data_IF_279151582037
#
_entry.id   IF_279151582037
#
_cell.length_a   1.000
_cell.length_b   1.000
_cell.length_c   1.000
_cell.angle_alpha   90.00
_cell.angle_beta   90.00
_cell.angle_gamma   90.00
#
_symmetry.space_group_name_H-M   'P 1'
#
loop_
_entity.id
_entity.type
_entity.pdbx_description
1 polymer ?
#
# COMPACT_ATOMS: atom_id res chain seq x y z
N UNK A 1 0.73 19.10 -9.11
CA UNK A 1 1.52 19.66 -7.63
C UNK A 1 1.90 18.84 -6.75
N UNK A 2 2.70 18.83 -5.91
CA UNK A 2 3.11 17.76 -5.23
C UNK A 2 1.84 17.66 -3.68
N UNK A 3 2.07 16.45 -3.95
CA UNK A 3 0.91 16.19 -2.65
C UNK A 3 1.54 16.12 -0.99
N UNK A 4 0.88 16.85 -0.28
CA UNK A 4 1.35 16.59 1.41
C UNK A 4 1.25 15.05 2.02
N UNK A 5 2.28 15.41 2.65
CA UNK A 5 2.43 13.82 3.13
C UNK A 5 0.91 13.46 4.36
N UNK A 6 0.44 12.58 4.62
CA UNK A 6 -0.42 12.21 5.03
C UNK A 6 -0.16 12.13 6.77
N UNK A 7 -0.59 12.70 7.84
CA UNK A 7 -0.23 12.65 9.20
C UNK A 7 -1.78 11.81 10.23
N UNK A 8 -1.36 10.64 10.27
CA UNK A 8 -2.30 10.04 10.72
C UNK A 8 -3.12 10.72 12.03
N UNK A 9 -1.91 11.69 12.85
CA UNK A 9 -3.00 12.33 13.65
C UNK A 9 -3.94 12.99 13.34
N UNK A 10 -4.27 13.28 11.46
CA UNK A 10 -5.90 14.22 11.26
C UNK A 10 -6.78 13.24 10.94
N UNK A 11 -6.48 11.92 11.31
CA UNK A 11 -7.62 11.11 11.24
C UNK A 11 -8.65 10.67 12.28
N UNK A 12 -10.03 10.42 12.11
CA UNK A 12 -10.43 9.87 13.24
C UNK A 12 -9.95 8.35 13.95
N UNK A 13 -9.40 7.70 13.06
CA UNK A 13 -8.82 6.56 13.61
C UNK A 13 -8.03 6.48 14.67
N UNK A 14 -6.96 7.60 14.44
CA UNK A 14 -6.16 8.10 15.34
C UNK A 14 -6.93 8.88 16.62
N UNK A 15 -7.86 10.08 16.16
CA UNK A 15 -8.29 11.11 16.86
C UNK A 15 -9.47 10.19 17.98
N UNK A 16 -9.89 9.02 17.64
CA UNK A 16 -10.88 8.38 18.90
C UNK A 16 -10.42 7.16 19.34
N UNK A 17 -8.42 7.11 19.15
CA UNK A 17 -7.88 6.11 19.78
C UNK A 17 -7.83 6.53 21.27
N UNK A 18 -7.92 5.55 22.06
CA UNK A 18 -7.97 5.45 23.78
C UNK A 18 -6.08 5.42 23.86
N UNK A 19 -5.49 5.94 25.00
CA UNK A 19 -4.34 6.09 25.37
C UNK A 19 -3.29 5.09 25.50
N UNK A 20 -4.73 3.89 25.78
CA UNK A 20 -3.87 2.61 25.88
C UNK A 20 -3.19 1.74 24.57
N UNK A 21 -4.49 2.50 23.46
CA UNK A 21 -4.62 2.19 22.38
C UNK A 21 -2.77 2.79 21.50
N UNK A 22 -3.07 4.20 21.66
CA UNK A 22 -1.60 4.91 21.63
C UNK A 22 -0.34 4.89 22.30
N UNK A 23 -0.27 4.09 23.47
CA UNK A 23 0.60 3.85 24.44
C UNK A 23 1.52 2.34 23.71
N UNK A 24 0.22 1.42 23.31
CA UNK A 24 0.21 0.26 22.44
C UNK A 24 1.37 0.09 21.05
N UNK A 25 1.58 1.69 20.04
CA UNK A 25 2.29 1.81 19.10
C UNK A 25 3.55 2.26 19.34
N UNK A 26 4.71 1.59 19.96
CA UNK A 26 5.48 1.78 20.58
C UNK A 26 7.18 2.00 19.47
N UNK A 27 6.44 1.82 18.26
CA UNK A 27 7.57 1.03 17.18
C UNK A 27 8.07 2.06 16.31
N UNK A 28 7.12 3.32 16.03
CA UNK A 28 7.41 4.44 15.67
C UNK A 28 6.51 5.68 15.65
N UNK A 29 7.10 6.91 15.91
CA UNK A 29 7.40 7.94 16.57
C UNK A 29 6.50 8.71 15.84
N UNK A 30 6.75 8.75 14.64
CA UNK A 30 6.74 9.49 13.46
C UNK A 30 5.43 8.88 12.95
N UNK A 31 4.06 9.46 12.68
CA UNK A 31 2.55 8.49 12.38
C UNK A 31 2.56 9.76 10.82
N UNK A 32 3.58 9.52 10.21
CA UNK A 32 3.61 10.33 9.07
C UNK A 32 3.90 9.75 7.56
N UNK A 33 2.97 9.48 7.09
CA UNK A 33 3.12 8.72 4.99
C UNK A 33 4.00 10.35 4.14
N UNK A 34 5.48 9.66 4.57
CA UNK A 34 6.32 10.91 3.31
C UNK A 34 6.15 10.56 1.96
N UNK A 35 4.73 10.92 1.31
CA UNK A 35 4.26 11.16 0.13
C UNK A 35 5.26 11.77 -0.92
N UNK A 36 5.28 13.25 -0.54
CA UNK A 36 6.41 13.70 -1.36
C UNK A 36 8.01 13.68 -1.23
N UNK A 37 8.24 12.25 -0.78
CA UNK A 37 9.80 11.31 -1.35
C UNK A 37 9.58 10.71 -1.97
N UNK A 38 8.40 10.62 -2.99
CA UNK A 38 7.99 9.62 -4.05
C UNK A 38 8.55 10.78 -5.20
N UNK A 39 9.71 10.42 -5.98
CA UNK A 39 9.86 11.47 -7.42
C UNK A 39 8.86 11.02 -8.28
N UNK A 40 7.98 10.47 -8.82
CA UNK A 40 7.45 10.37 -9.37
C UNK A 40 5.57 11.29 -9.05
N UNK A 41 5.35 12.68 -9.42
CA UNK A 41 4.15 13.17 -9.48
C UNK A 41 3.24 12.72 -9.31
N UNK A 42 3.30 12.26 -10.50
CA UNK A 42 1.83 11.20 -10.61
C UNK A 42 1.22 9.90 -9.94
N UNK A 43 2.52 9.04 -9.42
CA UNK A 43 2.39 8.21 -8.81
C UNK A 43 2.06 8.83 -7.19
N UNK A 44 2.47 9.91 -6.80
CA UNK A 44 1.54 10.58 -5.51
C UNK A 44 0.47 10.77 -5.43
N UNK A 45 -0.06 11.12 -6.22
CA UNK A 45 -1.61 11.27 -6.47
C UNK A 45 -2.42 10.02 -6.47
N UNK A 46 -1.91 8.57 -6.95
CA UNK A 46 -2.52 7.69 -6.74
C UNK A 46 -2.32 6.79 -5.40
N UNK A 47 -1.05 7.18 -4.67
CA UNK A 47 -1.00 6.60 -3.21
C UNK A 47 -1.34 7.16 -2.66
N UNK A 48 -1.03 8.46 -2.70
CA UNK A 48 -1.89 9.40 -1.71
C UNK A 48 -3.57 9.17 -1.76
N UNK A 49 -4.31 8.96 -2.66
CA UNK A 49 -5.87 8.20 -2.57
C UNK A 49 -5.71 6.78 -1.70
N UNK A 50 -4.67 6.14 -2.24
CA UNK A 50 -4.75 4.69 -1.47
C UNK A 50 -4.60 4.57 0.04
N UNK A 51 -3.73 5.90 0.18
CA UNK A 51 -3.11 5.65 1.91
C UNK A 51 -4.52 6.81 2.46
N UNK A 52 -5.02 8.00 1.88
CA UNK A 52 -6.19 8.24 2.73
C UNK A 52 -7.38 7.49 2.82
N UNK A 53 -7.41 6.82 1.73
CA UNK A 53 -8.70 5.86 1.56
C UNK A 53 -8.93 4.60 3.42
N UNK A 54 -7.65 4.43 3.03
CA UNK A 54 -7.38 3.50 4.23
C UNK A 54 -7.36 4.46 5.59
N UNK A 55 -6.90 5.45 5.93
CA UNK A 55 -6.50 5.76 7.01
C UNK A 55 -8.18 6.57 7.20
N UNK A 56 -9.00 6.61 6.50
CA UNK A 56 -10.73 6.75 6.79
C UNK A 56 -11.43 5.27 7.25
N UNK A 57 -10.95 3.96 6.90
CA UNK A 57 -11.22 2.96 6.81
C UNK A 57 -11.04 2.04 7.80
N UNK A 58 -9.80 1.52 8.12
CA UNK A 58 -8.89 0.97 8.88
C UNK A 58 -8.51 1.45 10.39
N UNK A 59 -8.44 0.42 10.90
CA UNK A 59 -8.36 0.65 13.07
C UNK A 59 -6.75 1.31 12.86
N UNK A 60 -6.53 2.19 13.49
CA UNK A 60 -4.83 2.97 13.81
C UNK A 60 -3.97 1.36 13.58
N UNK A 61 -3.95 0.86 14.31
CA UNK A 61 -3.17 -0.64 14.63
C UNK A 61 -2.76 -1.19 13.46
N UNK A 62 -3.60 -0.82 12.61
CA UNK A 62 -3.04 -1.61 11.08
C UNK A 62 -2.59 -0.35 9.90
N UNK A 63 -3.27 0.32 10.44
CA UNK A 63 -2.62 2.03 9.62
C UNK A 63 -1.14 2.75 10.05
N UNK A 64 -1.33 2.40 11.59
CA UNK A 64 0.24 2.44 12.11
C UNK A 64 1.41 1.05 11.19
N UNK A 65 0.90 -0.21 10.97
CA UNK A 65 1.61 -0.84 10.64
C UNK A 65 2.20 -0.93 9.45
N UNK A 66 0.92 -0.82 8.29
CA UNK A 66 1.15 0.19 6.79
C UNK A 66 2.26 0.79 6.40
N UNK A 67 2.78 2.49 7.77
CA UNK A 67 3.68 2.92 7.16
C UNK A 67 4.86 2.30 6.98
N UNK A 68 5.29 1.02 7.66
CA UNK A 68 6.44 0.25 7.27
C UNK A 68 6.44 -0.20 5.89
N UNK A 69 5.38 -0.80 5.68
CA UNK A 69 4.95 -1.23 3.76
C UNK A 69 4.99 0.12 2.91
N UNK A 70 4.38 0.89 3.22
CA UNK A 70 5.22 2.07 2.54
C UNK A 70 6.50 2.71 2.54
N UNK A 71 7.12 2.76 3.32
CA UNK A 71 8.12 3.40 3.41
C UNK A 71 9.44 2.02 1.85
N UNK A 72 8.91 0.84 2.24
CA UNK A 72 9.42 -0.27 1.60
C UNK A 72 9.19 0.29 0.12
N UNK A 73 7.91 0.51 0.11
CA UNK A 73 7.08 0.54 -1.48
C UNK A 73 7.63 1.84 -1.88
N UNK A 74 7.37 2.54 -1.37
CA UNK A 74 7.96 4.00 -1.33
C UNK A 74 9.52 3.97 -2.27
N UNK A 75 10.50 3.50 -1.69
CA UNK A 75 11.83 3.13 -2.61
C UNK A 75 11.88 2.11 -3.68
N UNK A 76 10.47 1.48 -3.38
CA UNK A 76 10.42 0.49 -4.89
C UNK A 76 10.42 1.12 -5.85
N UNK A 77 9.40 1.96 -5.80
CA UNK A 77 9.15 2.85 -6.36
C UNK A 77 9.70 4.42 -7.23
N UNK A 78 10.58 4.31 -5.65
CA UNK A 78 11.41 5.47 -6.41
C UNK A 78 12.67 4.81 -7.44
N UNK A 79 13.07 3.51 -7.09
CA UNK A 79 14.00 2.62 -8.15
C UNK A 79 13.69 2.25 -9.09
N UNK A 80 12.45 1.44 -9.22
CA UNK A 80 12.20 0.80 -10.19
C UNK A 80 10.89 1.35 -11.07
N UNK A 81 10.22 2.43 -10.66
CA UNK A 81 8.87 2.91 -11.37
C UNK A 81 9.19 4.43 -11.62
N UNK A 82 10.78 5.09 -11.71
CA UNK A 82 10.57 6.03 -12.41
C UNK A 82 10.35 6.70 -13.41
N UNK A 83 9.79 5.61 -14.36
CA UNK A 83 9.41 6.12 -16.05
C UNK A 83 7.86 5.76 -15.70
N UNK A 84 7.12 5.28 -15.00
CA UNK A 84 5.89 4.84 -14.65
C UNK A 84 4.75 6.30 -14.26
N UNK A 85 4.12 6.40 -15.20
CA UNK A 85 3.14 7.16 -15.15
C UNK A 85 2.26 7.26 -14.35
N UNK A 86 1.73 5.48 -14.27
CA UNK A 86 0.59 4.83 -12.89
C UNK A 86 1.08 3.74 -12.54
N UNK A 87 0.69 2.95 -11.25
CA UNK A 87 1.31 1.96 -10.97
C UNK A 87 1.01 0.46 -11.71
N UNK A 88 -0.20 0.71 -12.76
CA UNK A 88 -0.64 0.13 -13.43
C UNK A 88 -0.17 0.10 -14.61
N UNK A 89 0.72 0.70 -15.38
CA UNK A 89 1.08 1.12 -16.71
C UNK A 89 1.93 -0.71 -16.71
N UNK A 90 2.31 -1.11 -15.88
CA UNK A 90 2.73 -2.15 -15.96
C UNK A 90 1.88 -3.39 -15.32
N UNK A 91 1.61 -4.80 -16.47
CA UNK A 91 0.93 -5.83 -15.41
C UNK A 91 1.35 -5.57 -14.24
N UNK A 92 0.08 -6.54 -13.75
CA UNK A 92 0.12 -7.12 -12.13
C UNK A 92 1.75 -8.32 -12.41
N UNK A 93 1.62 -9.10 -12.95
CA UNK A 93 2.71 -9.97 -13.04
C UNK A 93 4.09 -9.73 -13.24
N UNK A 94 4.42 -8.73 -14.09
CA UNK A 94 5.46 -7.98 -13.68
C UNK A 94 5.94 -7.12 -12.59
N UNK A 95 4.92 -6.41 -12.27
CA UNK A 95 5.02 -5.59 -11.43
C UNK A 95 5.47 -6.47 -10.06
N UNK A 96 4.59 -7.83 -9.83
CA UNK A 96 4.96 -8.46 -9.09
C UNK A 96 6.19 -9.06 -8.78
N UNK A 97 6.53 -9.22 -10.24
CA UNK A 97 7.98 -10.57 -10.15
C UNK A 97 9.21 -9.46 -10.13
N UNK A 98 9.02 -7.88 -10.23
CA UNK A 98 9.68 -6.56 -10.07
C UNK A 98 10.23 -6.48 -8.70
N UNK A 99 9.13 -6.57 -8.02
CA UNK A 99 8.98 -6.33 -5.82
C UNK A 99 9.74 -7.09 -5.93
N UNK A 100 8.98 -8.44 -5.86
CA UNK A 100 9.98 -9.93 -5.66
C UNK A 100 11.27 -9.84 -5.74
N UNK A 101 11.71 -9.70 -6.37
CA UNK A 101 13.20 -9.15 -6.95
C UNK A 101 13.69 -8.16 -6.11
N UNK A 102 13.35 -6.57 -6.10
CA UNK A 102 13.77 -6.28 -4.63
C UNK A 102 13.56 -6.43 -3.43
N UNK A 103 12.44 -7.07 -2.93
CA UNK A 103 12.55 -7.48 -1.29
C UNK A 103 13.57 -8.48 -1.53
N UNK A 104 13.43 -9.32 -2.44
CA UNK A 104 14.66 -10.98 -2.00
C UNK A 104 15.94 -9.64 -1.86
N UNK A 105 16.46 -8.80 -2.99
CA UNK A 105 17.48 -8.05 -2.49
C UNK A 105 17.98 -7.40 -0.90
N UNK A 106 16.62 -7.32 -0.71
CA UNK A 106 17.42 -6.34 0.46
C UNK A 106 16.66 -7.55 1.81
N UNK A 107 16.99 -8.99 1.43
CA UNK A 107 16.81 -10.10 2.40
C UNK A 107 15.37 -10.33 3.38
N UNK A 108 14.78 -9.78 2.66
CA UNK A 108 12.82 -9.66 2.85
C UNK A 108 12.01 -10.64 2.71
N UNK A 109 11.56 -11.44 3.35
CA UNK A 109 10.75 -12.93 3.23
C UNK A 109 9.70 -12.24 2.12
N UNK A 110 9.48 -13.13 1.19
CA UNK A 110 8.14 -13.00 -0.02
C UNK A 110 7.47 -14.04 0.30
N UNK A 111 7.62 -15.03 1.27
CA UNK A 111 6.25 -15.58 1.80
C UNK A 111 6.49 -15.14 3.42
N UNK A 112 5.25 -16.32 4.45
CA UNK A 112 5.03 -16.18 5.38
C UNK A 112 4.32 -17.99 5.55
N UNK A 113 4.53 -18.91 6.31
CA UNK A 113 3.81 -19.89 6.57
C UNK A 113 2.73 -19.64 7.56
N UNK A 114 1.30 -20.03 7.46
CA UNK A 114 0.45 -19.87 8.71
C UNK A 114 0.00 -21.16 9.32
N UNK A 115 0.39 -21.97 10.05
CA UNK A 115 -0.28 -22.57 11.06
C UNK A 115 -1.68 -22.25 11.78
N UNK A 116 -2.90 -22.99 10.56
CA UNK A 116 -4.04 -22.88 10.58
C UNK A 116 -4.18 -24.04 11.08
N UNK A 117 -4.51 -24.14 13.02
CA UNK A 117 -4.58 -25.49 13.68
C UNK A 117 -6.13 -26.51 13.11
N UNK A 118 -6.68 -26.00 12.29
CA UNK A 118 -7.92 -26.25 11.60
C UNK A 118 -7.61 -27.16 10.35
N UNK A 119 -6.48 -26.96 9.74
CA UNK A 119 -6.21 -27.09 8.24
C UNK A 119 -5.34 -28.20 8.53
N UNK A 120 -4.96 -29.48 7.46
CA UNK A 120 -3.56 -29.83 7.83
C UNK A 120 -2.70 -30.00 7.11
N UNK A 121 -2.68 -28.84 5.96
CA UNK A 121 -1.73 -28.15 5.15
C UNK A 121 -1.38 -26.75 5.65
N UNK A 122 -0.49 -26.48 5.70
CA UNK A 122 0.63 -25.49 6.26
C UNK A 122 0.54 -24.64 4.60
N UNK A 123 -0.86 -23.55 4.65
CA UNK A 123 -0.64 -22.54 3.55
C UNK A 123 0.33 -21.65 3.52
N UNK A 124 1.44 -21.69 2.41
CA UNK A 124 2.03 -20.51 1.82
C UNK A 124 1.17 -18.95 1.24
N UNK A 125 1.41 -18.05 2.14
CA UNK A 125 0.92 -16.65 1.80
C UNK A 125 1.71 -15.88 1.40
N UNK A 126 1.79 -14.72 0.33
CA UNK A 126 2.04 -13.94 0.20
C UNK A 126 2.65 -13.10 1.73
N UNK A 127 4.19 -12.51 1.25
CA UNK A 127 4.57 -11.66 2.85
C UNK A 127 3.07 -9.98 2.36
N UNK A 128 3.46 -9.61 4.17
CA UNK A 128 2.51 -8.44 3.71
C UNK A 128 3.01 -7.20 2.90
N UNK A 129 3.69 -7.49 2.76
CA UNK A 129 5.02 -6.06 1.61
C UNK A 129 3.87 -6.29 0.54
N UNK A 130 3.73 -8.06 -0.17
CA UNK A 130 3.66 -8.19 -1.99
C UNK A 130 1.84 -7.89 -1.73
N UNK A 131 0.93 -8.41 -0.47
CA UNK A 131 -0.06 -7.66 -0.25
C UNK A 131 -0.46 -6.49 -0.25
N UNK A 132 0.41 -5.57 0.22
CA UNK A 132 0.14 -3.96 0.41
C UNK A 132 0.23 -3.17 -0.82
N UNK A 133 1.14 -4.05 -1.73
CA UNK A 133 1.69 -3.60 -3.28
C UNK A 133 0.29 -3.81 -3.96
N UNK A 134 -0.51 -5.02 -4.06
CA UNK A 134 -1.85 -5.69 -5.03
C UNK A 134 -3.26 -4.85 -4.27
N UNK A 135 -2.78 -4.36 -2.91
CA UNK A 135 -3.92 -3.76 -2.46
C UNK A 135 -3.86 -2.10 -3.48
N UNK A 136 -2.92 -1.65 -3.57
CA UNK A 136 -2.62 -0.08 -3.80
C UNK A 136 -2.81 -0.76 -5.22
N UNK A 137 -2.29 -1.24 -6.20
CA UNK A 137 -2.57 -1.76 -7.65
C UNK A 137 -4.02 -1.88 -7.92
N UNK A 138 -4.92 -2.59 -7.07
CA UNK A 138 -5.95 -2.73 -7.25
C UNK A 138 -7.05 -1.96 -6.75
N UNK A 139 -6.51 -1.29 -5.81
CA UNK A 139 -7.12 0.51 -5.89
C UNK A 139 -7.18 1.28 -6.58
N UNK A 140 -6.29 1.25 -7.74
CA UNK A 140 -5.86 2.45 -8.55
C UNK A 140 -6.66 1.53 -9.54
N UNK A 141 -6.52 0.35 -10.33
CA UNK A 141 -7.54 -0.38 -11.13
C UNK A 141 -9.17 -0.28 -10.81
N UNK A 142 -9.27 -0.30 -9.67
CA UNK A 142 -11.00 0.22 -9.38
C UNK A 142 -11.22 1.61 -9.56
N UNK A 143 -10.04 2.34 -9.12
CA UNK A 143 -10.40 4.19 -9.42
C UNK A 143 -10.43 4.17 -11.09
N UNK A 144 -9.97 3.33 -12.20
CA UNK A 144 -10.26 3.84 -12.92
C UNK A 144 -11.11 3.48 -14.03
N UNK A 145 -11.71 2.06 -13.32
CA UNK A 145 -13.02 1.71 -13.88
C UNK A 145 -14.20 2.11 -13.45
N UNK A 146 -13.95 3.00 -12.12
CA UNK A 146 -15.01 3.64 -11.55
C UNK A 146 -15.26 5.03 -12.55
N UNK A 147 -14.32 5.82 -13.20
CA UNK A 147 -14.28 7.24 -14.05
C UNK A 147 -14.99 6.45 -15.20
N UNK A 148 -15.01 5.23 -15.90
CA UNK A 148 -15.47 5.08 -16.99
C UNK A 148 -17.01 5.19 -17.32
N UNK A 149 -17.83 6.19 -18.17
CA UNK A 149 -19.11 6.05 -17.76
C UNK A 149 -19.70 4.84 -17.97
N UNK A 150 -21.28 4.14 -17.64
CA UNK A 150 -21.66 3.49 -17.54
C UNK A 150 -22.10 2.81 -18.94
N UNK A 151 -22.27 3.37 -20.02
CA UNK A 151 -22.04 3.01 -21.02
C UNK A 151 -21.21 2.89 -22.11
N UNK A 152 -19.66 3.26 -21.49
CA UNK A 152 -18.40 2.28 -22.30
C UNK A 152 -18.21 1.40 -21.58
N UNK A 153 -18.83 0.84 -20.32
CA UNK A 153 -18.27 -0.44 -19.40
C UNK A 153 -19.04 -1.65 -20.44
N UNK A 154 -19.78 -1.60 -21.49
CA UNK A 154 -20.63 -2.67 -22.27
C UNK A 154 -20.10 -3.15 -23.34
N UNK A 155 -18.91 -2.56 -23.69
CA UNK A 155 -18.32 -2.26 -24.75
C UNK A 155 -16.89 -2.35 -24.80
N UNK A 156 -16.04 -4.00 -23.98
CA UNK A 156 -14.71 -4.42 -23.39
C UNK A 156 -13.78 -4.16 -24.79
N UNK A 157 -12.69 -2.87 -24.15
CA UNK A 157 -11.56 -2.88 -24.97
C UNK A 157 -11.15 -3.72 -24.29
#
# INVERSE_FOLDING_TARGET
MMKGNINLISYDCYQQATEKQLAGLKWKENRVYYISEIHNEKMQDEIYGYIDDRCRRLSLSTVVNDIYRFDLLKEFLNEKCTSCSSITDKKWEELERSYKAFLYKKGLALYVRRNRPDRRNVEQQSSAQISFLKMYYEYVVKCKTADIPENEKMYGI
#
